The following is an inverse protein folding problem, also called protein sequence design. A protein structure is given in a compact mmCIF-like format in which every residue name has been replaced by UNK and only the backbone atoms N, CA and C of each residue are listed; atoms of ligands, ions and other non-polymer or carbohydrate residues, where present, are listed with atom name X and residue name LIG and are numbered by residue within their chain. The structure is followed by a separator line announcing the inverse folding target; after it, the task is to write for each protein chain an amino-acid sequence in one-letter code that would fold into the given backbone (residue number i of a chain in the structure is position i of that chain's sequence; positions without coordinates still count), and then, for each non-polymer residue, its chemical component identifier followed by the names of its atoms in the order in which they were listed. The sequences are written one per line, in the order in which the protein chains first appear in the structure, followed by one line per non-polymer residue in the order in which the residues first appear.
data_IF_036629311139
#
_entry.id   IF_036629311139
#
_cell.length_a   1.000
_cell.length_b   1.000
_cell.length_c   1.000
_cell.angle_alpha   90.00
_cell.angle_beta   90.00
_cell.angle_gamma   90.00
#
_symmetry.space_group_name_H-M   'P 1'
#
loop_
_entity.id
_entity.type
_entity.pdbx_description
1 polymer ?
#
# COMPACT_ATOMS: atom_id res chain seq x y z
N UNK A 1 9.71 25.32 51.93
CA UNK A 1 10.67 25.53 51.72
C UNK A 1 11.32 24.41 51.29
N UNK A 2 12.40 24.97 49.88
CA UNK A 2 13.21 23.90 49.33
C UNK A 2 14.72 24.59 49.61
N UNK A 3 15.88 23.95 49.95
CA UNK A 3 17.09 24.06 50.08
C UNK A 3 17.95 23.18 49.65
N UNK A 4 19.14 23.66 48.70
CA UNK A 4 20.10 22.64 48.70
C UNK A 4 21.47 21.93 48.99
N UNK A 5 21.77 21.22 49.48
CA UNK A 5 22.30 20.64 50.53
C UNK A 5 23.71 20.07 49.90
N UNK A 6 24.71 20.64 50.08
CA UNK A 6 25.99 20.28 48.77
C UNK A 6 27.19 19.65 49.89
N UNK A 7 26.69 18.22 48.72
CA UNK A 7 28.60 17.61 50.04
C UNK A 7 29.57 16.87 48.78
N UNK A 8 30.34 16.39 49.43
CA UNK A 8 31.11 15.98 48.62
C UNK A 8 31.02 14.67 47.59
N UNK A 9 29.49 14.28 47.84
CA UNK A 9 28.64 13.24 46.91
C UNK A 9 27.77 13.32 45.71
N UNK A 10 27.26 15.23 45.67
CA UNK A 10 26.61 16.16 45.12
C UNK A 10 26.35 17.04 45.51
N UNK A 11 24.78 17.44 44.69
CA UNK A 11 23.85 18.61 45.24
C UNK A 11 22.69 17.50 45.51
N UNK A 12 21.81 17.78 46.80
CA UNK A 12 20.75 17.27 47.09
C UNK A 12 19.81 18.07 47.31
N UNK A 13 18.39 17.71 46.82
CA UNK A 13 17.11 19.14 47.42
C UNK A 13 16.74 18.28 48.67
N UNK A 14 16.57 19.26 49.78
CA UNK A 14 15.98 18.63 50.77
C UNK A 14 14.55 20.11 51.06
N UNK A 15 13.41 19.17 51.56
CA UNK A 15 12.23 19.72 51.25
C UNK A 15 12.13 20.09 53.33
N UNK A 16 11.86 21.71 53.43
CA UNK A 16 11.45 21.49 54.70
C UNK A 16 10.06 22.36 54.84
N UNK A 17 9.03 21.55 55.52
CA UNK A 17 7.70 22.35 55.17
C UNK A 17 8.02 23.53 56.45
N UNK A 18 7.89 23.78 57.36
CA UNK A 18 8.15 25.19 58.15
C UNK A 18 9.63 25.81 58.23
N UNK A 19 9.31 27.31 58.03
CA UNK A 19 11.05 27.56 57.89
C UNK A 19 11.55 28.22 58.81
N UNK A 20 10.61 28.37 60.15
CA UNK A 20 11.22 28.33 61.42
C UNK A 20 11.88 27.03 62.22
N UNK A 21 12.66 26.46 61.01
CA UNK A 21 12.96 25.72 62.06
C UNK A 21 14.67 25.84 62.23
N UNK A 22 15.04 25.68 64.05
CA UNK A 22 16.18 25.25 64.21
C UNK A 22 17.35 24.38 63.71
N UNK A 23 18.52 24.86 63.81
CA UNK A 23 19.82 24.08 63.44
C UNK A 23 19.49 22.16 63.81
N UNK A 24 19.49 21.96 65.04
CA UNK A 24 19.03 20.59 65.30
C UNK A 24 18.38 20.23 64.44
N UNK A 25 16.94 20.89 64.18
CA UNK A 25 15.92 20.28 63.39
C UNK A 25 15.76 20.17 62.24
N UNK A 26 17.15 21.16 61.43
CA UNK A 26 17.39 20.45 60.46
C UNK A 26 18.51 19.43 60.33
N UNK A 27 19.77 19.37 60.97
CA UNK A 27 20.23 18.48 61.03
C UNK A 27 19.10 16.65 60.82
N UNK A 28 18.07 16.60 62.03
CA UNK A 28 17.36 15.79 61.74
C UNK A 28 16.37 15.28 60.24
N UNK A 29 16.36 16.57 59.71
CA UNK A 29 15.65 16.72 58.16
C UNK A 29 16.65 15.73 57.18
N UNK A 30 17.79 16.35 56.92
CA UNK A 30 18.71 15.36 56.59
C UNK A 30 19.26 13.83 56.59
N UNK A 31 19.22 13.62 58.38
CA UNK A 31 19.21 12.44 58.36
C UNK A 31 17.93 11.46 57.96
N UNK A 32 16.99 12.14 58.23
CA UNK A 32 15.71 11.36 57.60
C UNK A 32 15.90 11.28 56.06
N UNK A 33 15.96 12.30 55.51
CA UNK A 33 15.82 12.46 53.98
C UNK A 33 17.27 11.88 53.40
N UNK A 34 17.88 12.66 53.54
CA UNK A 34 19.64 12.03 52.94
C UNK A 34 20.45 11.06 53.71
N UNK A 35 19.93 10.19 55.16
CA UNK A 35 20.33 9.17 54.70
C UNK A 35 21.58 9.51 56.03
N UNK A 36 22.08 10.83 56.09
CA UNK A 36 22.95 11.21 56.95
C UNK A 36 23.15 11.31 58.26
N UNK A 37 24.19 10.28 59.07
CA UNK A 37 23.72 10.44 60.69
C UNK A 37 24.30 11.63 61.61
N UNK A 38 23.16 11.99 62.38
CA UNK A 38 23.21 13.51 63.15
C UNK A 38 24.96 13.43 63.43
N UNK A 39 25.21 12.42 64.05
CA UNK A 39 26.74 12.81 64.84
C UNK A 39 27.66 13.12 64.13
N UNK A 40 27.72 12.43 62.63
CA UNK A 40 28.92 12.84 61.38
C UNK A 40 28.01 13.97 61.10
N UNK A 41 27.07 14.72 61.24
CA UNK A 41 26.83 16.01 60.25
C UNK A 41 27.65 17.44 61.12
N UNK A 42 28.75 18.12 59.82
CA UNK A 42 29.14 19.44 60.15
C UNK A 42 28.24 20.28 59.16
N UNK A 43 27.48 21.69 59.48
CA UNK A 43 27.17 22.35 58.17
C UNK A 43 27.86 23.23 58.38
N UNK A 44 27.72 23.92 57.23
CA UNK A 44 28.40 25.38 57.57
C UNK A 44 28.05 26.06 55.93
N UNK A 45 27.65 27.44 55.98
CA UNK A 45 27.25 28.35 54.88
C UNK A 45 28.23 28.15 54.24
N UNK A 46 29.46 28.16 54.67
CA UNK A 46 30.72 28.58 53.68
C UNK A 46 31.09 27.33 52.94
N UNK A 47 31.23 27.36 51.60
CA UNK A 47 32.24 26.46 50.68
C UNK A 47 33.28 25.80 51.17
N UNK A 48 33.93 26.95 52.06
CA UNK A 48 35.44 25.96 52.08
C UNK A 48 35.61 24.48 52.74
N UNK A 49 34.19 24.61 53.83
CA UNK A 49 33.95 23.38 54.38
C UNK A 49 33.97 21.91 53.93
N UNK A 50 33.70 21.93 52.26
CA UNK A 50 33.67 20.57 51.30
C UNK A 50 35.31 20.27 51.00
N UNK A 51 36.44 21.27 51.28
CA UNK A 51 37.98 21.28 50.87
C UNK A 51 38.61 20.88 51.85
N UNK A 52 38.47 21.24 53.26
CA UNK A 52 39.16 21.01 54.47
C UNK A 52 38.79 19.04 54.58
N UNK A 53 40.11 18.56 55.04
CA UNK A 53 40.71 17.51 54.32
C UNK A 53 40.81 16.88 55.98
N UNK A 54 41.13 17.76 57.04
CA UNK A 54 41.32 17.18 58.13
C UNK A 54 39.96 17.32 59.45
N UNK A 55 39.99 16.36 60.58
CA UNK A 55 38.62 16.50 61.44
C UNK A 55 38.93 18.34 62.19
N UNK A 56 40.04 18.27 62.34
CA UNK A 56 40.40 19.76 62.68
C UNK A 56 40.06 21.22 62.68
N UNK A 57 40.52 21.05 61.04
CA UNK A 57 40.41 21.91 60.12
C UNK A 57 38.45 22.29 59.76
N UNK A 58 38.07 20.93 59.65
CA UNK A 58 36.29 20.75 59.97
C UNK A 58 35.81 21.39 61.24
N UNK A 59 36.46 21.41 62.57
CA UNK A 59 35.83 21.86 63.58
C UNK A 59 36.18 23.17 63.64
N UNK A 60 36.92 24.33 62.62
CA UNK A 60 36.77 25.27 62.54
C UNK A 60 35.57 26.36 62.01
N UNK A 61 34.91 25.20 61.25
CA UNK A 61 33.37 26.10 60.73
C UNK A 61 32.13 26.02 61.95
N UNK A 62 32.18 27.19 63.08
CA UNK A 62 31.36 26.95 63.80
C UNK A 62 29.67 27.70 63.55
N UNK A 63 29.84 28.26 62.01
CA UNK A 63 28.60 29.61 62.11
C UNK A 63 26.97 28.43 62.12
N UNK A 64 27.07 27.14 62.41
CA UNK A 64 26.27 26.30 62.56
C UNK A 64 26.15 25.66 63.38
N UNK A 65 27.48 25.72 64.57
CA UNK A 65 27.40 24.55 65.67
C UNK A 65 26.21 24.83 66.54
N UNK A 66 25.38 26.13 66.91
CA UNK A 66 24.90 26.34 67.82
C UNK A 66 23.41 25.59 67.64
N UNK A 67 22.90 24.48 68.05
CA UNK A 67 21.36 23.71 67.61
C UNK A 67 20.47 24.30 67.90
N UNK A 68 20.47 25.49 68.51
CA UNK A 68 19.00 26.40 68.97
C UNK A 68 18.89 27.10 68.03
N UNK A 69 19.76 28.17 67.46
CA UNK A 69 19.93 28.85 66.61
C UNK A 69 18.91 28.53 65.36
N UNK A 70 18.24 29.69 65.13
CA UNK A 70 17.29 29.56 63.74
C UNK A 70 17.56 29.67 62.50
N UNK A 71 17.29 28.57 61.37
CA UNK A 71 18.38 28.80 60.24
C UNK A 71 17.91 30.40 59.45
N UNK A 72 16.76 30.80 59.50
CA UNK A 72 16.23 32.13 59.10
C UNK A 72 17.30 33.30 59.87
N UNK A 73 17.82 33.14 61.19
CA UNK A 73 18.88 34.22 61.61
C UNK A 73 20.12 34.16 60.78
N UNK A 74 20.18 32.80 60.25
CA UNK A 74 21.71 32.35 59.07
C UNK A 74 21.65 33.11 57.78
N UNK A 75 20.21 33.63 57.29
CA UNK A 75 20.29 34.18 56.22
C UNK A 75 19.49 32.72 55.08
N UNK A 76 19.03 32.16 55.49
CA UNK A 76 18.66 30.88 54.72
C UNK A 76 17.46 30.81 54.11
N UNK A 77 17.32 30.96 53.26
CA UNK A 77 15.79 30.91 52.77
C UNK A 77 15.66 30.03 51.22
N UNK A 78 14.31 30.19 50.81
CA UNK A 78 14.19 29.40 49.54
C UNK A 78 15.51 29.26 48.57
N UNK A 79 15.81 28.39 47.72
CA UNK A 79 16.65 27.75 47.29
C UNK A 79 18.63 28.02 47.53
N UNK A 80 18.47 28.71 48.99
CA UNK A 80 19.82 28.60 49.65
C UNK A 80 21.20 27.43 49.61
N UNK A 81 21.93 27.40 49.38
CA UNK A 81 22.91 26.62 49.67
C UNK A 81 23.50 26.09 50.70
N UNK A 82 23.26 24.77 51.22
CA UNK A 82 23.74 24.47 52.57
C UNK A 82 25.34 23.79 52.75
N UNK A 83 25.94 23.88 52.98
CA UNK A 83 27.56 23.17 53.08
C UNK A 83 27.72 21.56 54.50
N UNK A 84 27.83 20.80 53.72
CA UNK A 84 27.41 19.75 54.79
C UNK A 84 28.39 18.23 54.31
N UNK A 85 29.28 18.48 55.75
CA UNK A 85 30.70 17.61 55.90
C UNK A 85 30.14 16.23 56.32
N UNK A 86 30.58 15.07 56.39
CA UNK A 86 30.23 13.73 57.29
C UNK A 86 31.27 12.81 56.69
N UNK A 87 31.66 12.36 57.39
CA UNK A 87 32.27 10.65 57.67
C UNK A 87 31.51 9.59 57.12
N UNK A 88 32.00 8.60 56.17
CA UNK A 88 31.52 7.62 55.83
C UNK A 88 30.92 7.34 54.80
N UNK A 89 31.09 6.45 53.59
CA UNK A 89 30.88 5.74 52.36
C UNK A 89 28.37 5.95 52.49
N UNK A 90 28.37 6.99 51.45
CA UNK A 90 26.36 6.45 51.75
C UNK A 90 26.38 5.87 50.12
N UNK A 91 25.16 4.91 49.93
CA UNK A 91 24.34 5.07 48.35
C UNK A 91 23.46 5.98 48.34
N UNK A 92 23.74 6.18 47.49
CA UNK A 92 22.90 8.15 46.91
C UNK A 92 22.14 7.37 45.80
N UNK A 93 20.74 7.23 45.82
CA UNK A 93 19.60 6.80 44.33
C UNK A 93 20.27 8.40 43.44
N UNK A 94 20.66 6.97 42.15
CA UNK A 94 21.08 8.11 40.80
C UNK A 94 19.99 8.21 40.35
N UNK A 95 20.11 9.37 39.66
CA UNK A 95 19.24 10.06 39.10
C UNK A 95 18.18 9.40 37.96
N UNK A 96 17.00 9.59 38.19
CA UNK A 96 16.06 8.61 37.59
C UNK A 96 15.91 8.94 36.20
N UNK A 97 16.67 8.24 35.72
CA UNK A 97 16.56 8.39 33.81
C UNK A 97 15.20 7.68 33.09
N UNK A 98 14.57 8.87 33.08
CA UNK A 98 13.68 9.01 31.98
C UNK A 98 14.08 9.45 30.75
N UNK A 99 13.82 8.05 29.65
CA UNK A 99 14.16 8.47 28.16
C UNK A 99 14.09 9.48 27.58
N UNK A 100 14.21 10.70 27.29
CA UNK A 100 14.12 11.29 26.33
C UNK A 100 13.82 10.34 25.05
N UNK A 101 12.99 11.31 24.62
CA UNK A 101 13.09 10.59 22.73
C UNK A 101 13.93 10.95 21.81
N UNK A 102 14.45 10.16 21.66
CA UNK A 102 15.46 9.94 20.13
C UNK A 102 16.16 11.37 19.70
N UNK A 103 16.97 11.63 20.42
CA UNK A 103 18.34 12.53 20.00
C UNK A 103 19.22 12.09 20.87
N UNK A 104 20.16 11.62 19.57
CA UNK A 104 21.72 11.11 19.76
C UNK A 104 22.06 9.64 19.11
N UNK A 105 20.94 8.55 18.82
CA UNK A 105 21.53 7.53 18.96
C UNK A 105 22.45 7.29 17.58
N UNK A 106 23.13 7.10 17.65
CA UNK A 106 24.71 6.79 16.65
C UNK A 106 23.52 5.57 15.60
N UNK A 107 23.76 6.11 14.37
CA UNK A 107 23.08 5.07 13.73
C UNK A 107 24.04 3.94 13.15
N UNK A 108 23.29 2.79 13.67
CA UNK A 108 24.34 1.48 13.77
C UNK A 108 24.30 0.96 12.28
N UNK A 109 24.81 0.20 11.81
CA UNK A 109 25.10 -0.34 10.46
C UNK A 109 23.67 -1.50 10.27
N UNK A 110 23.22 -1.84 11.10
CA UNK A 110 21.91 -2.49 11.48
C UNK A 110 20.62 -1.81 11.12
N UNK A 111 20.95 -0.36 11.92
CA UNK A 111 19.86 0.34 11.28
C UNK A 111 20.06 0.98 10.22
N UNK A 112 21.19 1.40 9.35
CA UNK A 112 21.31 1.52 7.91
C UNK A 112 20.54 0.19 7.38
N UNK A 113 21.26 -0.54 7.31
CA UNK A 113 20.92 -1.83 6.22
C UNK A 113 19.10 -2.19 6.66
N UNK A 114 18.54 -1.47 7.95
CA UNK A 114 16.88 -2.16 8.56
C UNK A 114 16.54 -0.90 7.48
N UNK A 115 16.98 0.28 6.96
CA UNK A 115 16.33 1.14 6.03
C UNK A 115 16.77 1.06 4.75
N UNK A 116 17.67 0.23 4.27
CA UNK A 116 17.46 -0.67 3.03
C UNK A 116 16.58 -0.84 2.25
N UNK A 117 15.92 -0.39 0.95
CA UNK A 117 15.38 -1.47 0.11
C UNK A 117 15.62 -2.56 -0.19
N UNK A 118 14.70 -3.90 0.04
CA UNK A 118 14.91 -5.04 -0.26
C UNK A 118 14.12 -5.72 -0.93
N UNK A 119 14.55 -6.45 -1.69
CA UNK A 119 13.66 -6.92 -3.01
C UNK A 119 13.70 -8.06 -2.67
N UNK A 120 12.91 -8.57 -2.30
CA UNK A 120 12.36 -10.40 -2.33
C UNK A 120 10.97 -10.71 -3.15
N UNK A 121 11.12 -12.40 -3.33
CA UNK A 121 10.06 -12.91 -4.05
C UNK A 121 8.67 -12.61 -3.17
N UNK A 122 7.73 -12.26 -3.58
CA UNK A 122 6.26 -12.49 -2.87
C UNK A 122 5.70 -14.03 -3.38
N UNK A 123 5.55 -15.22 -2.14
CA UNK A 123 5.38 -16.32 -2.22
C UNK A 123 3.76 -16.61 -2.71
N UNK A 124 2.61 -16.00 -2.20
CA UNK A 124 1.51 -16.00 -1.89
C UNK A 124 0.72 -15.24 -3.05
N UNK A 125 -0.23 -15.22 -3.45
CA UNK A 125 -0.90 -14.22 -4.24
C UNK A 125 -1.76 -13.57 -3.46
N UNK A 126 -2.43 -12.41 -3.58
CA UNK A 126 -3.71 -11.93 -2.83
C UNK A 126 -5.31 -12.58 -3.38
N UNK A 127 -4.88 -13.14 -4.58
CA UNK A 127 -6.08 -13.75 -5.36
C UNK A 127 -5.95 -15.27 -5.09
N UNK A 128 -6.25 -15.94 -4.37
CA UNK A 128 -6.56 -17.48 -4.71
C UNK A 128 -6.55 -18.25 -6.11
N UNK A 129 -7.16 -17.77 -6.49
CA UNK A 129 -7.73 -18.31 -8.14
C UNK A 129 -7.99 -17.45 -9.37
N UNK A 130 -8.18 -16.95 -10.31
CA UNK A 130 -8.89 -16.28 -11.34
C UNK A 130 -9.50 -16.99 -11.76
N UNK A 131 -10.79 -17.29 -12.65
CA UNK A 131 -11.40 -17.89 -13.27
C UNK A 131 -12.19 -16.88 -14.73
N UNK A 132 -11.76 -17.32 -15.73
CA UNK A 132 -12.79 -16.57 -16.82
C UNK A 132 -14.38 -17.23 -17.35
N UNK A 133 -15.11 -16.38 -17.76
CA UNK A 133 -16.20 -17.15 -18.92
C UNK A 133 -15.67 -17.80 -19.79
N UNK A 134 -16.10 -18.71 -20.31
CA UNK A 134 -15.76 -19.20 -21.59
C UNK A 134 -15.69 -18.90 -22.83
N UNK A 135 -17.09 -17.78 -23.06
CA UNK A 135 -17.67 -17.38 -24.28
C UNK A 135 -16.49 -16.41 -24.52
N UNK A 136 -16.24 -15.42 -23.24
CA UNK A 136 -15.57 -14.02 -23.05
C UNK A 136 -14.39 -14.10 -23.46
N UNK A 137 -13.79 -15.39 -22.63
CA UNK A 137 -12.36 -15.62 -22.96
C UNK A 137 -12.08 -16.44 -23.95
N UNK A 138 -12.96 -17.00 -25.01
CA UNK A 138 -12.74 -17.60 -26.44
C UNK A 138 -13.21 -16.58 -27.35
N UNK A 139 -13.93 -15.64 -27.06
CA UNK A 139 -14.00 -13.99 -28.03
C UNK A 139 -12.82 -13.34 -27.99
N UNK A 140 -11.94 -13.73 -26.57
CA UNK A 140 -10.85 -12.24 -26.80
C UNK A 140 -9.74 -13.04 -28.01
N UNK A 141 -9.51 -14.46 -27.66
CA UNK A 141 -8.39 -15.35 -28.12
C UNK A 141 -8.34 -15.34 -29.35
N UNK A 142 -9.86 -15.74 -29.91
CA UNK A 142 -10.18 -16.13 -30.95
C UNK A 142 -10.07 -15.21 -31.92
N UNK A 143 -9.97 -13.48 -31.66
CA UNK A 143 -9.74 -12.37 -32.29
C UNK A 143 -8.37 -12.05 -32.38
N UNK A 144 -7.54 -12.29 -31.30
CA UNK A 144 -6.17 -11.82 -31.37
C UNK A 144 -5.64 -13.22 -32.23
N UNK A 145 -5.78 -14.25 -32.40
CA UNK A 145 -5.45 -15.39 -33.15
C UNK A 145 -5.85 -15.07 -34.39
N UNK A 146 -7.22 -15.16 -34.77
CA UNK A 146 -7.62 -15.35 -36.23
C UNK A 146 -7.53 -13.68 -36.90
N UNK A 147 -7.26 -12.63 -36.47
CA UNK A 147 -7.46 -11.48 -37.04
C UNK A 147 -6.32 -10.60 -36.89
N UNK A 148 -5.57 -10.71 -35.41
CA UNK A 148 -4.12 -10.06 -35.63
C UNK A 148 -3.05 -10.85 -35.78
N UNK A 149 -3.76 -12.51 -35.75
CA UNK A 149 -2.31 -13.13 -35.55
C UNK A 149 -1.06 -13.52 -34.45
N UNK A 150 -1.45 -12.54 -33.29
CA UNK A 150 -0.35 -12.01 -32.70
C UNK A 150 0.74 -11.09 -32.65
N UNK A 151 0.48 -10.68 -33.94
CA UNK A 151 1.43 -9.83 -34.53
C UNK A 151 1.33 -8.11 -33.67
N UNK A 152 0.26 -7.87 -33.20
CA UNK A 152 0.94 -6.18 -32.05
C UNK A 152 -0.17 -6.85 -31.21
N UNK A 153 0.12 -5.89 -30.23
CA UNK A 153 -0.45 -6.42 -28.80
C UNK A 153 -2.10 -5.86 -28.67
N UNK A 154 -2.54 -6.24 -27.75
CA UNK A 154 -4.20 -5.88 -27.65
C UNK A 154 -4.35 -6.05 -26.21
N UNK A 155 -5.13 -5.43 -25.96
CA UNK A 155 -5.55 -5.94 -24.30
C UNK A 155 -6.89 -5.24 -23.84
N UNK A 156 -7.34 -5.26 -22.84
CA UNK A 156 -8.92 -5.29 -22.01
C UNK A 156 -9.00 -5.13 -20.68
N UNK A 157 -10.16 -4.62 -19.81
CA UNK A 157 -10.14 -4.25 -18.88
C UNK A 157 -11.33 -5.54 -18.23
N UNK A 158 -10.82 -6.42 -17.27
CA UNK A 158 -11.62 -7.39 -16.83
C UNK A 158 -12.42 -7.28 -15.96
N UNK A 159 -13.99 -7.80 -16.23
CA UNK A 159 -15.09 -7.42 -15.22
C UNK A 159 -15.65 -8.41 -14.67
N UNK A 160 -16.17 -8.10 -13.33
CA UNK A 160 -16.93 -9.51 -13.29
C UNK A 160 -16.98 -9.48 -11.22
N UNK A 161 -16.85 -10.66 -10.48
CA UNK A 161 -17.08 -10.66 -9.07
C UNK A 161 -15.98 -10.96 -8.59
N UNK A 162 -15.24 -10.79 -7.20
CA UNK A 162 -14.54 -11.46 -6.09
C UNK A 162 -15.41 -12.38 -4.92
N UNK A 163 -15.55 -13.03 -5.07
CA UNK A 163 -15.49 -14.02 -3.82
C UNK A 163 -14.76 -13.47 -2.31
N UNK A 164 -15.64 -14.34 -1.10
CA UNK A 164 -15.20 -13.66 0.38
C UNK A 164 -13.89 -14.24 0.48
N UNK A 165 -13.46 -15.78 -0.47
CA UNK A 165 -12.58 -16.81 -0.01
C UNK A 165 -11.54 -16.09 -1.08
N UNK A 166 -11.22 -15.05 -1.98
CA UNK A 166 -10.19 -14.10 -2.73
C UNK A 166 -10.55 -14.76 -4.39
N UNK A 167 -11.37 -15.51 -4.82
CA UNK A 167 -11.98 -15.80 -5.71
C UNK A 167 -12.14 -14.79 -7.32
N UNK A 168 -11.24 -14.66 -8.11
CA UNK A 168 -11.72 -13.48 -8.70
C UNK A 168 -12.62 -14.67 -10.24
N UNK A 169 -14.01 -13.66 -10.15
CA UNK A 169 -14.60 -14.29 -11.39
C UNK A 169 -14.82 -13.45 -12.19
N UNK A 170 -14.25 -13.62 -13.98
CA UNK A 170 -14.11 -12.45 -14.76
C UNK A 170 -15.24 -12.72 -15.43
N UNK A 171 -16.38 -12.18 -15.83
CA UNK A 171 -17.40 -12.61 -16.30
C UNK A 171 -17.67 -11.99 -18.27
N UNK A 172 -17.02 -10.75 -18.18
CA UNK A 172 -16.89 -10.03 -19.23
C UNK A 172 -15.61 -9.03 -19.44
N UNK A 173 -15.31 -8.93 -20.63
CA UNK A 173 -13.88 -8.16 -20.93
C UNK A 173 -14.29 -6.91 -22.10
N UNK A 174 -13.79 -6.02 -21.41
CA UNK A 174 -14.08 -4.21 -22.25
C UNK A 174 -12.28 -3.93 -22.94
N UNK A 175 -13.12 -3.84 -23.68
CA UNK A 175 -11.28 -3.38 -24.83
C UNK A 175 -11.74 -1.86 -24.92
N UNK A 176 -11.03 -1.07 -24.52
CA UNK A 176 -11.10 0.33 -24.60
C UNK A 176 -10.13 0.48 -26.32
N UNK A 177 -10.66 1.66 -26.46
CA UNK A 177 -9.94 2.74 -28.06
C UNK A 177 -7.92 2.44 -27.54
N UNK A 178 -7.17 1.88 -28.25
CA UNK A 178 -6.50 1.25 -28.10
C UNK A 178 -5.09 1.14 -29.68
N UNK A 179 -3.86 1.19 -29.58
CA UNK A 179 -3.16 1.02 -29.97
C UNK A 179 -1.86 0.18 -30.19
N UNK A 180 -2.61 -0.87 -30.19
CA UNK A 180 -0.84 -2.48 -30.63
C UNK A 180 0.26 -2.08 -30.94
N UNK A 181 1.05 -2.07 -30.96
CA UNK A 181 2.22 -2.47 -31.45
C UNK A 181 3.02 -3.66 -31.59
N UNK A 182 4.30 -3.93 -31.80
CA UNK A 182 4.99 -5.55 -31.66
C UNK A 182 5.11 -5.60 -29.82
N UNK A 183 5.74 -4.54 -29.58
CA UNK A 183 6.77 -4.33 -28.23
C UNK A 183 5.56 -3.67 -27.15
N UNK A 184 4.48 -2.67 -27.56
CA UNK A 184 3.73 -1.97 -26.80
C UNK A 184 2.50 -1.64 -27.31
N UNK A 185 1.88 -1.73 -25.87
CA UNK A 185 -0.24 -1.62 -25.85
C UNK A 185 -0.16 0.16 -25.21
N UNK A 186 -0.67 0.90 -26.02
CA UNK A 186 -1.24 2.61 -25.56
C UNK A 186 -2.77 2.12 -25.37
N UNK A 187 -3.18 2.02 -24.51
CA UNK A 187 -4.41 2.26 -23.91
C UNK A 187 -5.14 3.80 -24.57
N UNK A 188 -5.98 4.33 -25.05
CA UNK A 188 -6.50 5.40 -25.70
C UNK A 188 -7.92 5.66 -24.73
N UNK A 189 -7.57 5.93 -23.57
CA UNK A 189 -8.49 5.65 -22.38
C UNK A 189 -10.09 7.09 -23.17
N UNK A 190 -11.17 6.26 -22.75
CA UNK A 190 -11.88 7.24 -23.06
C UNK A 190 -12.98 7.47 -21.92
N UNK A 191 -12.90 8.44 -20.97
CA UNK A 191 -13.62 8.55 -19.46
C UNK A 191 -14.70 8.72 -19.98
N UNK A 192 -15.62 9.28 -21.15
CA UNK A 192 -16.79 8.93 -21.07
C UNK A 192 -17.53 7.62 -21.37
N UNK A 193 -16.91 7.19 -22.07
CA UNK A 193 -17.20 5.49 -22.38
C UNK A 193 -16.91 4.75 -20.99
N UNK A 194 -15.51 4.97 -20.46
CA UNK A 194 -15.15 4.22 -19.08
C UNK A 194 -16.51 4.64 -18.28
N UNK A 195 -16.95 5.28 -17.90
CA UNK A 195 -18.35 5.67 -17.16
C UNK A 195 -19.35 5.03 -17.66
N UNK A 196 -19.76 5.02 -18.96
CA UNK A 196 -20.94 3.70 -19.16
C UNK A 196 -20.41 2.44 -18.58
N UNK A 197 -19.23 1.73 -18.90
CA UNK A 197 -18.70 0.84 -18.60
C UNK A 197 -19.15 0.81 -17.03
N UNK A 198 -18.80 1.32 -16.25
CA UNK A 198 -18.46 1.11 -15.21
C UNK A 198 -19.81 1.43 -14.47
N UNK A 199 -20.81 2.13 -14.91
CA UNK A 199 -22.12 2.10 -14.44
C UNK A 199 -23.10 1.00 -15.04
N UNK A 200 -23.24 0.28 -16.26
CA UNK A 200 -23.16 -1.35 -16.80
C UNK A 200 -22.53 -2.25 -15.02
N UNK A 201 -21.52 -1.96 -15.08
CA UNK A 201 -20.56 -2.78 -13.96
C UNK A 201 -21.55 -3.15 -13.06
N UNK A 202 -21.56 -1.36 -12.39
CA UNK A 202 -22.26 -1.37 -10.90
C UNK A 202 -23.65 -2.25 -11.33
N UNK A 203 -24.34 -1.85 -12.31
CA UNK A 203 -25.94 -2.21 -12.43
C UNK A 203 -26.02 -4.19 -12.11
N UNK A 204 -25.02 -4.84 -13.22
CA UNK A 204 -24.66 -5.98 -13.14
C UNK A 204 -24.10 -6.24 -11.90
N UNK A 205 -23.88 -5.77 -10.50
CA UNK A 205 -23.19 -6.26 -9.65
C UNK A 205 -22.03 -6.81 -9.44
N UNK A 206 -21.13 -5.71 -10.71
CA UNK A 206 -19.94 -6.52 -11.29
C UNK A 206 -18.88 -5.24 -10.94
N UNK A 207 -17.66 -5.08 -10.97
CA UNK A 207 -16.81 -4.54 -10.70
C UNK A 207 -15.42 -4.97 -12.14
N UNK A 208 -14.17 -3.61 -12.17
CA UNK A 208 -13.28 -4.03 -12.26
C UNK A 208 -12.52 -4.71 -11.51
N UNK A 209 -11.95 -6.08 -12.26
CA UNK A 209 -10.70 -6.78 -11.79
C UNK A 209 -9.46 -7.06 -11.62
N UNK A 210 -9.10 -6.66 -13.04
CA UNK A 210 -7.67 -6.82 -13.75
C UNK A 210 -7.74 -6.83 -14.96
N UNK A 211 -6.25 -6.71 -15.75
CA UNK A 211 -6.03 -6.63 -17.09
C UNK A 211 -5.57 -7.50 -18.09
N UNK A 212 -6.50 -7.60 -18.82
CA UNK A 212 -5.49 -9.16 -20.04
C UNK A 212 -4.92 -8.45 -20.62
N UNK A 213 -3.90 -8.75 -21.38
CA UNK A 213 -3.19 -8.27 -22.31
C UNK A 213 -2.52 -9.21 -23.40
N UNK A 214 -2.24 -9.29 -24.82
CA UNK A 214 -1.47 -10.41 -25.28
C UNK A 214 -0.05 -10.19 -25.84
N UNK A 215 1.08 -11.03 -25.70
CA UNK A 215 2.21 -11.00 -26.13
C UNK A 215 2.47 -11.32 -27.83
N UNK A 216 3.25 -10.89 -28.46
CA UNK A 216 3.55 -11.11 -29.68
C UNK A 216 4.59 -12.41 -30.25
N UNK A 217 4.14 -12.59 -31.44
CA UNK A 217 5.09 -14.09 -31.49
C UNK A 217 6.47 -13.63 -31.38
N UNK A 218 7.17 -12.30 -31.58
CA UNK A 218 8.28 -12.24 -31.55
C UNK A 218 9.19 -12.07 -30.34
N UNK A 219 8.20 -11.75 -29.03
CA UNK A 219 8.28 -11.46 -27.64
C UNK A 219 8.14 -13.01 -27.00
N UNK A 220 7.19 -13.83 -27.71
CA UNK A 220 7.51 -14.90 -27.36
C UNK A 220 8.65 -16.05 -27.11
N UNK A 221 10.10 -15.46 -28.25
CA UNK A 221 10.63 -16.16 -28.40
C UNK A 221 12.15 -15.89 -27.27
N UNK A 222 11.38 -14.86 -26.44
CA UNK A 222 12.67 -13.97 -25.72
C UNK A 222 12.70 -14.79 -23.85
N UNK A 223 13.52 -14.80 -23.33
CA UNK A 223 14.30 -15.16 -22.10
C UNK A 223 13.26 -14.38 -20.53
N UNK A 224 12.53 -14.44 -21.07
CA UNK A 224 11.31 -13.32 -19.53
C UNK A 224 9.86 -13.82 -19.98
N UNK A 225 9.05 -13.58 -18.60
CA UNK A 225 7.63 -13.43 -18.50
C UNK A 225 7.39 -12.25 -19.20
N UNK A 226 7.29 -11.18 -18.70
CA UNK A 226 6.65 -10.42 -18.71
C UNK A 226 8.09 -8.87 -18.78
N UNK A 227 8.34 -7.71 -19.62
CA UNK A 227 8.78 -7.09 -19.99
C UNK A 227 8.95 -6.01 -18.94
N UNK A 228 9.85 -4.97 -19.06
CA UNK A 228 10.00 -3.41 -17.96
C UNK A 228 8.50 -2.70 -18.29
N UNK A 229 8.00 -2.84 -19.84
CA UNK A 229 7.39 -1.83 -20.40
C UNK A 229 6.04 -2.82 -19.52
N UNK A 230 5.53 -3.78 -19.80
CA UNK A 230 4.53 -4.53 -19.05
C UNK A 230 4.86 -4.44 -17.58
N UNK A 231 5.22 -4.57 -16.93
CA UNK A 231 5.53 -4.41 -15.87
C UNK A 231 4.94 -3.01 -15.29
N UNK A 232 5.61 -2.41 -15.71
CA UNK A 232 4.97 -0.81 -15.74
C UNK A 232 3.87 -0.26 -15.57
N UNK A 233 2.81 -1.05 -16.92
CA UNK A 233 1.83 -1.03 -17.15
C UNK A 233 0.95 -1.85 -16.61
N UNK A 234 1.46 -2.60 -16.17
CA UNK A 234 0.69 -3.66 -14.89
C UNK A 234 0.53 -3.31 -13.29
N UNK A 235 1.55 -2.17 -13.04
CA UNK A 235 1.68 -1.75 -11.68
C UNK A 235 1.32 -0.43 -11.72
N UNK A 236 0.93 0.46 -13.00
CA UNK A 236 0.25 1.46 -12.96
C UNK A 236 -1.38 1.25 -13.11
N UNK A 237 -1.48 0.16 -13.99
CA UNK A 237 -3.17 -0.08 -13.93
C UNK A 237 -3.82 -0.55 -12.19
N UNK A 238 -2.76 -1.35 -11.91
CA UNK A 238 -3.12 -2.18 -10.62
C UNK A 238 -2.94 -0.91 -9.14
N UNK A 239 -2.18 0.00 -9.26
CA UNK A 239 -2.73 1.14 -8.78
C UNK A 239 -3.33 2.50 -8.89
N UNK A 240 -4.09 2.69 -10.06
CA UNK A 240 -5.29 3.10 -10.04
C UNK A 240 -6.92 2.57 -9.20
N UNK A 241 -6.31 1.41 -8.77
CA UNK A 241 -7.69 0.46 -7.85
C UNK A 241 -6.94 0.76 -6.27
N UNK A 242 -8.12 -0.12 -5.37
CA UNK A 242 -7.51 -0.52 -3.93
C UNK A 242 -7.88 -2.40 -4.30
N UNK A 243 -8.19 -2.70 -5.14
CA UNK A 243 -8.42 -4.35 -4.94
C UNK A 243 -6.95 -5.18 -4.93
N UNK A 244 -7.62 -5.93 -3.68
CA UNK A 244 -6.00 -6.90 -3.41
C UNK A 244 -5.93 -7.54 -4.25
N UNK A 245 -6.86 -8.74 -4.90
CA UNK A 245 -7.15 -9.42 -5.54
C UNK A 245 -6.92 -9.00 -7.02
N UNK A 246 -6.22 -7.50 -6.98
CA UNK A 246 -5.87 -7.56 -8.67
C UNK A 246 -5.32 -8.82 -9.32
N UNK A 247 -5.72 -8.72 -10.73
CA UNK A 247 -5.02 -9.85 -11.57
C UNK A 247 -4.74 -9.48 -12.79
N UNK A 248 -3.76 -9.18 -13.32
CA UNK A 248 -3.19 -8.97 -14.87
C UNK A 248 -2.55 -10.38 -15.30
N UNK A 249 -3.20 -10.69 -16.48
CA UNK A 249 -3.13 -11.95 -17.71
C UNK A 249 -2.61 -11.61 -18.75
N UNK A 250 -1.89 -12.55 -19.28
CA UNK A 250 -1.03 -12.31 -20.24
C UNK A 250 -1.70 -13.96 -21.08
N UNK A 251 -1.48 -13.69 -22.26
CA UNK A 251 -2.38 -14.40 -23.37
C UNK A 251 -0.85 -14.45 -24.67
N UNK A 252 -0.64 -15.48 -24.76
CA UNK A 252 0.39 -15.67 -25.62
C UNK A 252 -0.25 -16.86 -26.51
N UNK A 253 0.79 -17.39 -28.04
CA UNK A 253 0.99 -17.97 -28.89
C UNK A 253 1.90 -19.27 -28.76
N UNK A 254 1.54 -20.44 -27.67
CA UNK A 254 2.36 -22.00 -27.66
C UNK A 254 2.32 -22.59 -28.88
N UNK A 255 3.90 -22.74 -29.21
CA UNK A 255 3.74 -23.34 -30.42
C UNK A 255 4.64 -24.99 -29.61
N UNK A 256 3.43 -26.38 -29.88
CA UNK A 256 3.67 -27.49 -29.35
C UNK A 256 4.27 -28.16 -30.05
N UNK A 257 4.84 -29.42 -29.42
CA UNK A 257 5.78 -30.15 -30.37
C UNK A 257 5.88 -30.79 -32.08
N UNK A 258 4.15 -31.00 -31.63
CA UNK A 258 3.27 -31.44 -33.03
C UNK A 258 3.94 -30.40 -34.26
N UNK A 259 4.13 -29.45 -34.02
CA UNK A 259 4.09 -28.02 -34.80
C UNK A 259 2.40 -27.09 -34.99
N UNK A 260 1.32 -27.69 -33.85
CA UNK A 260 0.50 -27.23 -33.86
C UNK A 260 0.47 -25.78 -32.93
N UNK A 261 -0.41 -24.67 -32.35
CA UNK A 261 -0.15 -23.53 -32.01
C UNK A 261 -1.14 -23.23 -31.03
N UNK A 262 -1.29 -23.35 -30.17
CA UNK A 262 -2.33 -23.06 -28.67
C UNK A 262 -2.87 -21.55 -28.26
N UNK A 263 -3.51 -21.15 -27.93
CA UNK A 263 -3.65 -19.64 -27.45
C UNK A 263 -3.60 -20.12 -25.79
N UNK A 264 -2.39 -20.06 -25.55
CA UNK A 264 -2.30 -19.99 -23.77
C UNK A 264 -2.67 -18.93 -22.76
N UNK A 265 -2.96 -18.72 -21.73
CA UNK A 265 -3.08 -17.71 -20.93
C UNK A 265 -2.28 -18.08 -19.64
N UNK A 266 -1.84 -16.71 -19.12
CA UNK A 266 -0.81 -16.88 -18.10
C UNK A 266 -1.40 -15.77 -17.04
N UNK A 267 -1.45 -15.73 -15.64
CA UNK A 267 -2.34 -15.03 -14.84
C UNK A 267 -1.25 -14.65 -13.69
N UNK A 268 -1.17 -13.51 -13.48
CA UNK A 268 0.11 -13.14 -12.25
C UNK A 268 -0.39 -11.86 -11.37
N UNK A 269 -0.19 -11.95 -10.54
CA UNK A 269 -0.47 -10.70 -9.63
C UNK A 269 0.58 -9.51 -9.24
N UNK A 270 0.90 -8.81 -9.10
CA UNK A 270 1.84 -7.58 -9.11
C UNK A 270 2.26 -7.93 -7.86
N UNK A 271 3.54 -7.86 -7.04
CA UNK A 271 3.67 -8.35 -5.71
C UNK A 271 3.39 -7.27 -5.15
N UNK A 272 3.19 -7.10 -3.95
CA UNK A 272 2.94 -6.02 -3.02
C UNK A 272 4.00 -4.78 -2.88
N UNK A 273 5.25 -5.09 -3.19
CA UNK A 273 6.40 -4.55 -3.42
C UNK A 273 6.70 -3.80 -4.28
N UNK A 274 6.28 -4.86 -5.43
CA UNK A 274 6.12 -3.52 -6.93
C UNK A 274 5.00 -2.78 -7.12
N UNK A 275 3.81 -2.83 -6.43
CA UNK A 275 3.34 -1.18 -6.04
C UNK A 275 3.34 -0.41 -5.56
N UNK A 276 4.21 -0.94 -4.16
CA UNK A 276 4.78 0.05 -3.15
C UNK A 276 5.43 1.09 -3.99
N UNK A 277 6.80 -0.01 -4.65
CA UNK A 277 8.12 0.81 -5.41
C UNK A 277 7.05 1.66 -6.45
N UNK A 278 5.82 1.45 -7.46
CA UNK A 278 5.75 2.42 -8.10
C UNK A 278 4.73 3.42 -7.59
N UNK A 279 4.33 3.47 -6.79
CA UNK A 279 3.64 4.10 -5.96
C UNK A 279 4.33 5.24 -5.17
N UNK A 280 5.35 4.41 -4.79
CA UNK A 280 6.54 5.83 -4.14
C UNK A 280 7.73 6.46 -5.20
N UNK A 281 7.50 6.13 -6.83
CA UNK A 281 8.23 6.46 -7.45
C UNK A 281 9.72 5.97 -8.00
N UNK A 282 9.95 4.60 -7.18
CA UNK A 282 11.16 4.55 -7.55
C UNK A 282 11.40 3.84 -8.61
N UNK A 283 10.87 3.73 -9.87
CA UNK A 283 10.63 2.72 -10.99
C UNK A 283 11.30 4.21 -12.04
N UNK A 284 12.32 3.73 -13.01
CA UNK A 284 12.58 4.66 -14.43
C UNK A 284 11.96 4.38 -15.00
N UNK A 285 10.83 4.85 -15.62
CA UNK A 285 9.63 4.92 -16.73
C UNK A 285 10.11 5.35 -17.91
N UNK A 286 11.67 5.98 -18.02
CA UNK A 286 12.03 6.51 -19.00
C UNK A 286 12.69 5.00 -19.64
N UNK A 287 12.02 4.32 -20.78
CA UNK A 287 12.75 3.21 -21.18
C UNK A 287 12.91 3.09 -22.81
N UNK A 288 14.90 3.15 -22.31
CA UNK A 288 15.65 3.41 -23.64
C UNK A 288 15.39 2.09 -24.27
N UNK A 289 15.78 2.30 -26.10
CA UNK A 289 15.65 1.66 -26.77
C UNK A 289 16.64 0.36 -26.81
N UNK A 290 17.61 0.72 -25.81
CA UNK A 290 18.79 -0.26 -25.45
C UNK A 290 18.72 -0.91 -24.49
N UNK A 291 17.39 -0.77 -23.76
CA UNK A 291 17.58 -1.28 -22.20
C UNK A 291 17.09 -2.69 -22.39
N UNK A 292 17.43 -3.90 -21.59
CA UNK A 292 17.43 -4.88 -21.58
C UNK A 292 15.96 -5.10 -20.98
N UNK A 293 15.05 -5.10 -21.51
CA UNK A 293 13.29 -6.00 -21.40
C UNK A 293 12.72 -6.58 -20.29
N UNK A 294 13.96 -7.54 -20.02
CA UNK A 294 13.87 -8.50 -18.87
C UNK A 294 14.18 -7.80 -17.28
N UNK A 295 14.59 -6.69 -17.18
CA UNK A 295 15.24 -5.66 -16.12
C UNK A 295 14.20 -4.59 -15.88
N UNK A 296 13.82 -4.47 -14.61
CA UNK A 296 13.48 -3.10 -14.30
C UNK A 296 14.58 -2.26 -13.69
N UNK A 297 14.71 -0.94 -14.11
CA UNK A 297 15.64 0.01 -13.66
C UNK A 297 14.70 0.60 -12.53
N UNK A 298 15.47 1.16 -11.35
CA UNK A 298 15.75 1.64 -10.20
C UNK A 298 15.72 3.29 -9.91
N UNK A 299 16.02 4.12 -9.51
CA UNK A 299 16.04 5.60 -9.20
C UNK A 299 16.71 5.89 -8.48
N UNK A 300 16.91 4.40 -7.07
CA UNK A 300 17.81 4.27 -5.76
C UNK A 300 18.07 2.86 -6.09
N UNK A 301 19.09 2.70 -4.96
CA UNK A 301 19.73 1.74 -5.13
C UNK A 301 18.88 0.84 -3.80
N UNK A 302 18.69 -0.77 -4.66
CA UNK A 302 17.89 -1.83 -3.64
C UNK A 302 18.45 -2.57 -3.65
N UNK A 303 18.51 -4.04 -2.61
CA UNK A 303 18.85 -4.62 -2.38
C UNK A 303 18.41 -6.18 -3.02
N UNK A 304 18.87 -6.44 -3.70
CA UNK A 304 18.68 -7.83 -4.19
C UNK A 304 19.12 -8.86 -4.52
N UNK A 305 19.17 -10.00 -3.43
CA UNK A 305 20.01 -11.28 -3.21
C UNK A 305 21.28 -10.55 -2.75
N UNK A 306 21.11 -9.87 -1.36
CA UNK A 306 22.31 -9.76 -0.68
C UNK A 306 23.08 -8.29 -1.56
N UNK A 307 22.97 -8.01 -2.60
CA UNK A 307 23.75 -7.06 -3.39
C UNK A 307 22.84 -5.78 -3.93
N UNK A 308 23.76 -4.73 -3.47
CA UNK A 308 23.19 -3.35 -4.02
C UNK A 308 23.06 -3.35 -5.03
N UNK A 309 21.95 -3.03 -6.15
CA UNK A 309 21.50 -2.77 -7.67
C UNK A 309 20.77 -1.69 -8.09
N UNK A 310 20.45 -1.62 -9.36
CA UNK A 310 19.69 -0.36 -9.39
C UNK A 310 18.61 -1.03 -10.91
N UNK A 311 19.34 -2.32 -10.92
CA UNK A 311 18.22 -3.24 -12.54
C UNK A 311 17.90 -4.76 -11.75
N UNK A 312 16.61 -4.61 -11.63
CA UNK A 312 15.56 -5.95 -10.82
C UNK A 312 15.18 -6.47 -11.65
N UNK A 313 15.60 -7.82 -11.83
CA UNK A 313 14.73 -8.96 -12.85
C UNK A 313 13.16 -8.98 -12.83
N UNK A 314 12.33 -8.50 -13.64
CA UNK A 314 10.70 -8.97 -13.44
C UNK A 314 10.20 -10.04 -12.85
N UNK A 315 10.79 -10.79 -12.71
CA UNK A 315 10.45 -12.00 -12.05
C UNK A 315 9.88 -11.89 -10.72
N UNK A 316 10.65 -10.87 -10.19
CA UNK A 316 10.82 -10.48 -8.52
C UNK A 316 9.50 -9.92 -8.37
N UNK A 317 8.63 -9.28 -9.64
CA UNK A 317 7.36 -8.68 -9.33
C UNK A 317 6.36 -9.45 -9.08
N UNK A 318 6.53 -11.16 -9.56
CA UNK A 318 5.52 -11.73 -10.47
C UNK A 318 4.86 -12.47 -9.25
N UNK A 319 3.68 -12.81 -9.14
CA UNK A 319 3.56 -13.83 -8.09
C UNK A 319 2.28 -14.51 -8.79
N UNK A 320 2.19 -15.63 -9.18
CA UNK A 320 1.63 -16.68 -10.00
C UNK A 320 0.02 -16.75 -9.22
N UNK A 321 -1.03 -16.62 -10.41
CA UNK A 321 -2.25 -17.06 -10.20
C UNK A 321 -2.91 -18.18 -10.81
N UNK A 322 -3.57 -19.34 -10.30
CA UNK A 322 -4.43 -20.57 -10.76
C UNK A 322 -5.14 -19.40 -11.68
N UNK A 323 -4.93 -20.31 -13.00
CA UNK A 323 -6.74 -20.26 -13.98
C UNK A 323 -7.64 -21.62 -13.63
N UNK A 324 -8.93 -21.32 -13.66
CA UNK A 324 -9.93 -22.21 -13.98
C UNK A 324 -10.89 -21.26 -14.76
N UNK A 325 -12.08 -21.98 -15.30
CA UNK A 325 -13.46 -21.57 -16.14
C UNK A 325 -14.20 -21.44 -15.13
N UNK A 326 -15.79 -20.43 -16.40
CA UNK A 326 -16.65 -21.25 -15.72
C UNK A 326 -17.70 -20.79 -16.96
N UNK A 327 -19.12 -20.75 -16.29
CA UNK A 327 -20.05 -19.97 -17.70
C UNK A 327 -20.43 -18.71 -16.75
N UNK A 328 -20.55 -17.32 -17.21
CA UNK A 328 -21.13 -16.60 -16.56
C UNK A 328 -22.87 -16.46 -17.16
N UNK A 329 -23.45 -14.95 -16.51
CA UNK A 329 -24.32 -15.20 -16.66
C UNK A 329 -24.97 -14.10 -17.80
N UNK A 330 -23.99 -13.37 -18.80
CA UNK A 330 -23.98 -13.11 -19.63
C UNK A 330 -23.67 -13.85 -21.16
N UNK A 331 -24.16 -13.39 -22.45
CA UNK A 331 -23.98 -14.05 -23.54
C UNK A 331 -22.96 -13.29 -24.20
N UNK A 332 -21.94 -13.57 -25.26
CA UNK A 332 -20.72 -12.92 -25.13
C UNK A 332 -21.24 -13.06 -27.13
N UNK A 333 -22.17 -13.15 -27.22
CA UNK A 333 -22.30 -13.15 -28.84
C UNK A 333 -22.63 -11.80 -29.72
N UNK A 334 -22.82 -10.78 -29.29
CA UNK A 334 -22.98 -9.04 -29.50
C UNK A 334 -21.08 -9.01 -29.85
N UNK A 335 -21.16 -8.22 -31.37
CA UNK A 335 -19.39 -7.74 -31.76
C UNK A 335 -19.13 -6.87 -30.63
N UNK A 336 -17.76 -6.91 -30.05
CA UNK A 336 -17.05 -6.11 -29.46
C UNK A 336 -16.79 -5.15 -29.79
N UNK A 337 -16.64 -3.94 -29.34
CA UNK A 337 -16.31 -2.50 -29.91
C UNK A 337 -15.08 -2.64 -29.89
N UNK A 338 -13.95 -1.28 -30.47
CA UNK A 338 -13.16 -1.15 -31.00
C UNK A 338 -12.57 -1.97 -31.54
N UNK A 339 -12.69 -2.73 -32.03
CA UNK A 339 -12.34 -3.81 -32.69
C UNK A 339 -12.65 -3.11 -34.58
N UNK A 340 -12.28 -3.65 -35.61
CA UNK A 340 -11.89 -3.55 -36.74
C UNK A 340 -13.03 -3.74 -37.37
N UNK A 341 -14.24 -4.13 -36.85
CA UNK A 341 -15.71 -4.41 -37.33
C UNK A 341 -16.56 -3.19 -36.29
N UNK A 342 -17.20 -2.00 -37.44
CA UNK A 342 -18.07 -0.91 -36.43
C UNK A 342 -19.34 -1.85 -36.07
N UNK A 343 -19.36 -1.58 -34.81
CA UNK A 343 -20.82 -1.88 -34.84
C UNK A 343 -21.85 -0.94 -34.96
N UNK A 344 -22.90 -1.33 -35.80
CA UNK A 344 -23.49 -0.33 -35.95
C UNK A 344 -25.08 -0.61 -35.74
N UNK A 345 -26.35 -0.45 -35.92
CA UNK A 345 -27.80 -0.19 -35.30
C UNK A 345 -28.04 -1.71 -36.41
N UNK A 346 -27.45 -1.51 -37.40
CA UNK A 346 -27.75 -2.86 -38.47
C UNK A 346 -27.68 -4.17 -37.30
N UNK A 347 -26.47 -3.90 -36.83
CA UNK A 347 -25.93 -4.99 -35.90
C UNK A 347 -26.79 -5.32 -34.83
N UNK A 348 -27.27 -4.80 -34.14
CA UNK A 348 -28.32 -4.78 -33.14
C UNK A 348 -29.39 -5.30 -34.19
N UNK A 349 -29.92 -4.94 -34.56
CA UNK A 349 -31.50 -5.46 -35.48
C UNK A 349 -31.36 -6.57 -35.45
N UNK A 350 -30.04 -7.56 -36.79
CA UNK A 350 -29.58 -8.78 -36.57
C UNK A 350 -29.65 -9.43 -35.74
N UNK A 351 -29.08 -9.04 -34.21
CA UNK A 351 -28.88 -9.79 -33.45
C UNK A 351 -30.39 -9.92 -32.47
N UNK A 352 -31.03 -8.50 -32.33
CA UNK A 352 -32.56 -9.02 -31.70
C UNK A 352 -33.73 -9.93 -33.10
N UNK A 353 -33.02 -9.98 -34.01
CA UNK A 353 -33.90 -10.74 -35.37
C UNK A 353 -33.87 -12.44 -34.71
N UNK A 354 -32.44 -12.69 -34.45
CA UNK A 354 -31.77 -13.89 -34.49
C UNK A 354 -32.25 -14.42 -33.01
N UNK A 355 -32.15 -13.73 -32.12
CA UNK A 355 -32.90 -14.02 -30.88
C UNK A 355 -34.14 -13.75 -30.15
N UNK A 356 -35.17 -13.49 -31.42
CA UNK A 356 -36.56 -12.97 -31.29
C UNK A 356 -37.23 -14.16 -30.54
N UNK A 357 -36.65 -15.37 -30.35
CA UNK A 357 -37.52 -16.46 -29.45
C UNK A 357 -37.22 -16.67 -28.23
N UNK A 358 -35.66 -15.93 -27.85
CA UNK A 358 -35.94 -15.71 -26.60
C UNK A 358 -36.49 -14.24 -25.96
N UNK A 359 -36.91 -14.81 -24.00
CA UNK A 359 -37.36 -13.06 -23.37
C UNK A 359 -36.27 -12.24 -23.65
N UNK A 360 -36.89 -10.93 -23.92
CA UNK A 360 -36.13 -9.42 -24.66
C UNK A 360 -35.40 -9.79 -23.39
N UNK A 361 -35.19 -10.01 -22.24
CA UNK A 361 -34.06 -9.51 -20.85
C UNK A 361 -32.81 -10.42 -21.40
N UNK A 362 -33.17 -11.68 -21.81
CA UNK A 362 -32.14 -12.77 -22.44
C UNK A 362 -31.52 -12.04 -23.91
N UNK A 363 -31.98 -11.49 -24.93
CA UNK A 363 -31.88 -11.19 -26.11
C UNK A 363 -30.67 -9.49 -25.46
N UNK A 364 -30.94 -9.16 -24.46
CA UNK A 364 -30.15 -8.21 -24.29
C UNK A 364 -29.10 -8.11 -23.06
N UNK A 365 -29.11 -9.27 -22.93
CA UNK A 365 -27.95 -9.80 -21.79
C UNK A 365 -26.46 -10.40 -22.42
N UNK A 366 -25.73 -9.29 -22.85
CA UNK A 366 -25.12 -8.87 -23.64
C UNK A 366 -24.05 -7.55 -22.92
N UNK A 367 -22.89 -8.15 -22.81
CA UNK A 367 -22.46 -6.25 -22.37
C UNK A 367 -21.79 -5.35 -23.33
N UNK A 368 -21.27 -6.04 -24.51
CA UNK A 368 -21.22 -5.14 -25.67
C UNK A 368 -22.43 -4.35 -26.30
N UNK A 369 -23.41 -5.52 -25.83
CA UNK A 369 -24.53 -4.65 -26.35
C UNK A 369 -25.11 -3.13 -25.33
N UNK A 370 -25.09 -3.94 -24.12
CA UNK A 370 -25.53 -3.17 -23.38
C UNK A 370 -24.83 -1.91 -23.41
N UNK A 371 -23.41 -1.67 -24.03
CA UNK A 371 -22.71 -0.66 -23.96
C UNK A 371 -22.79 0.05 -25.23
N UNK A 372 -23.32 -0.49 -26.54
CA UNK A 372 -24.04 0.51 -27.38
C UNK A 372 -25.64 0.98 -27.02
N UNK A 373 -26.06 0.53 -26.35
CA UNK A 373 -27.35 0.58 -25.60
C UNK A 373 -27.15 1.96 -24.72
N UNK A 374 -26.38 2.01 -23.82
CA UNK A 374 -25.76 2.87 -22.63
C UNK A 374 -25.65 4.31 -23.42
N UNK A 375 -24.77 4.12 -24.56
CA UNK A 375 -24.50 5.52 -25.57
C UNK A 375 -25.69 6.25 -25.67
N UNK A 376 -27.33 6.03 -25.61
CA UNK A 376 -28.60 7.03 -25.55
C UNK A 376 -29.04 6.94 -24.19
N UNK A 377 -28.29 6.07 -23.63
CA UNK A 377 -29.43 6.40 -22.26
C UNK A 377 -29.00 7.16 -20.62
N UNK A 378 -29.49 7.60 -20.04
CA UNK A 378 -28.65 8.36 -19.15
C UNK A 378 -27.71 7.47 -18.08
N UNK A 379 -26.55 7.93 -18.26
CA UNK A 379 -25.57 7.09 -17.78
C UNK A 379 -25.87 7.00 -15.68
N UNK A 380 -26.49 8.27 -15.05
CA UNK A 380 -26.92 7.71 -13.59
C UNK A 380 -28.27 6.84 -13.24
N UNK A 381 -28.83 6.99 -14.02
CA UNK A 381 -30.26 6.22 -13.83
C UNK A 381 -30.46 5.36 -14.70
N UNK A 382 -30.89 5.65 -16.01
CA UNK A 382 -31.21 4.54 -17.19
C UNK A 382 -30.19 3.09 -17.29
N UNK A 383 -28.90 3.67 -17.64
CA UNK A 383 -27.76 2.43 -17.49
C UNK A 383 -28.11 1.50 -16.29
N UNK A 384 -27.94 2.12 -14.68
CA UNK A 384 -27.65 0.91 -14.23
C UNK A 384 -28.97 0.12 -13.80
N UNK A 385 -29.94 0.87 -13.81
CA UNK A 385 -31.63 0.37 -13.94
C UNK A 385 -31.67 -1.16 -15.01
N UNK A 386 -31.26 -0.94 -16.35
CA UNK A 386 -31.26 -2.04 -17.18
C UNK A 386 -30.25 -2.64 -16.78
N UNK A 387 -29.50 -2.85 -16.36
CA UNK A 387 -28.34 -4.09 -16.43
C UNK A 387 -28.62 -4.01 -15.21
N UNK A 388 -29.47 -3.73 -14.26
CA UNK A 388 -30.34 -4.14 -12.81
C UNK A 388 -31.45 -5.38 -13.57
N UNK A 389 -32.05 -5.14 -14.20
CA UNK A 389 -32.85 -6.13 -14.68
C UNK A 389 -32.40 -7.38 -15.24
N UNK A 390 -31.22 -7.03 -16.40
CA UNK A 390 -30.32 -8.24 -16.87
C UNK A 390 -29.87 -8.69 -15.39
N UNK A 391 -29.30 -8.59 -14.37
CA UNK A 391 -28.75 -9.27 -13.45
C UNK A 391 -29.82 -9.74 -12.71
N UNK A 392 -30.85 -9.87 -12.33
CA UNK A 392 -32.18 -9.82 -11.64
C UNK A 392 -32.80 -10.72 -12.72
N UNK A 393 -32.67 -10.96 -14.10
CA UNK A 393 -33.00 -11.52 -14.73
C UNK A 393 -34.68 -11.09 -15.12
N UNK A 394 -34.82 -9.83 -15.29
CA UNK A 394 -36.29 -9.52 -14.89
C UNK A 394 -36.95 -9.00 -16.21
N UNK A 395 -38.31 -8.43 -15.95
CA UNK A 395 -38.69 -8.02 -16.92
C UNK A 395 -38.64 -6.43 -17.48
N UNK A 396 -37.82 -6.38 -18.77
CA UNK A 396 -37.65 -4.93 -18.92
C UNK A 396 -38.55 -3.96 -19.46
N UNK A 397 -39.15 -3.09 -18.59
CA UNK A 397 -39.96 -2.02 -18.58
C UNK A 397 -40.34 -1.36 -20.08
N UNK A 398 -41.48 -1.75 -20.24
CA UNK A 398 -41.67 -1.23 -21.82
C UNK A 398 -41.66 -0.02 -22.74
N UNK A 399 -40.81 1.23 -22.06
CA UNK A 399 -40.51 2.26 -22.28
C UNK A 399 -39.41 1.50 -22.98
N UNK A 400 -37.95 0.86 -22.21
CA UNK A 400 -36.76 0.46 -23.10
C UNK A 400 -37.10 -0.58 -23.77
N UNK A 401 -38.09 -1.18 -24.24
CA UNK A 401 -38.57 -2.16 -25.05
C UNK A 401 -38.56 -1.61 -26.75
N UNK A 402 -38.98 -0.48 -26.46
CA UNK A 402 -39.82 0.24 -27.32
C UNK A 402 -38.99 0.73 -27.59
N UNK A 403 -38.02 1.30 -26.95
CA UNK A 403 -36.79 2.91 -27.09
C UNK A 403 -35.76 1.41 -28.38
N UNK A 404 -35.61 0.62 -27.46
CA UNK A 404 -34.47 -0.59 -28.49
C UNK A 404 -35.28 -1.29 -29.74
N UNK A 405 -36.12 -1.21 -29.47
CA UNK A 405 -36.78 -2.03 -30.77
C UNK A 405 -36.64 -0.43 -31.87
N UNK A 406 -37.24 0.57 -31.14
CA UNK A 406 -37.12 1.68 -32.32
C UNK A 406 -35.43 2.04 -32.65
N UNK A 407 -34.63 2.11 -32.01
CA UNK A 407 -32.70 1.96 -32.04
C UNK A 407 -32.83 0.59 -33.44
N UNK A 408 -33.18 -0.18 -33.03
CA UNK A 408 -33.26 -1.19 -34.18
C UNK A 408 -33.43 -0.93 -35.61
N UNK A 409 -34.85 -0.78 -35.63
CA UNK A 409 -35.53 -0.01 -36.49
C UNK A 409 -35.24 0.60 -37.55
N UNK A 410 -34.28 2.18 -37.01
CA UNK A 410 -33.77 2.75 -37.43
C UNK A 410 -32.31 2.88 -38.23
N UNK A 411 -31.33 1.83 -37.99
CA UNK A 411 -30.14 1.43 -38.75
C UNK A 411 -30.51 0.44 -39.52
#
# INVERSE_FOLDING_TARGET
MLIRIRSRDGLERLQIDNPNITIAQLKTLIESQLRVPLHNQTLSTNQSLLIAKSPSEISRFTDMANPQTLISTLGIAHGSIIFLAYEGERTIAGPQIRPAGSFGRKMTMDDLIAKQMRITRQENPHCELVSFDRDAANGFQHYVNETLAFAVKRGGFMYGTVSDEGKVEVDFIYEPPQQGTEDNLSLLRDPDEEKLVEAIALGLGMRKLGFIFTQTIGQTKKDYTLSNREILQAAELQAEGDLKEWVTVMVKLEVNDDGGADVHFEAFQMSDLCIKLFKEGWFETEIAAGDDPKLSKMKKDVVVGGKDTREVDNDFFLVVVKIFDHQGPLSSTFPVENRNTMTTMRTLKTHLDRTRNFPFVKRISDFHLLLLLARFLDVNSDVPALAGCVRAQATIPEGYQLLIDSMAASG
#
